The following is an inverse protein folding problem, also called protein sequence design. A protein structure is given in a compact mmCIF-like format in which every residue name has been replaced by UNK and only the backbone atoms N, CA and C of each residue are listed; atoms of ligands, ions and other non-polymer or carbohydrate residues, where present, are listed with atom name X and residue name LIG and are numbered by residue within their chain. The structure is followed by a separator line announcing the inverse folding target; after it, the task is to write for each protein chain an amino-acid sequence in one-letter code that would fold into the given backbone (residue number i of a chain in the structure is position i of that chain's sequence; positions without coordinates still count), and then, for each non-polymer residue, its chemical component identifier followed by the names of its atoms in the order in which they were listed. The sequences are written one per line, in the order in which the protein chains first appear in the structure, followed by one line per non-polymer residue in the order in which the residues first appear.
data_IF_142677912288
#
_entry.id   IF_142677912288
#
_cell.length_a   1.000
_cell.length_b   1.000
_cell.length_c   1.000
_cell.angle_alpha   90.00
_cell.angle_beta   90.00
_cell.angle_gamma   90.00
#
_symmetry.space_group_name_H-M   'P 1'
#
loop_
_entity.id
_entity.type
_entity.pdbx_description
1 polymer ?
#
# COMPACT_ATOMS: atom_id res chain seq x y z
N UNK A 1 -2.93 -3.83 33.19
CA UNK A 1 -4.56 -3.66 32.74
C UNK A 1 -4.85 -3.61 31.44
N UNK A 2 -4.94 -5.03 31.16
CA UNK A 2 -5.60 -5.00 29.63
C UNK A 2 -6.77 -4.79 29.31
N UNK A 3 -6.92 -3.90 27.86
CA UNK A 3 -8.62 -3.71 27.46
C UNK A 3 -9.37 -3.60 28.47
N UNK A 4 -9.03 -2.81 29.68
CA UNK A 4 -10.57 -2.18 31.15
C UNK A 4 -10.38 -0.96 30.81
N UNK A 5 -9.74 0.17 29.82
CA UNK A 5 -10.32 1.75 29.52
C UNK A 5 -11.88 0.82 28.92
N UNK A 6 -12.79 2.28 29.38
CA UNK A 6 -13.87 1.83 28.73
C UNK A 6 -13.72 3.39 28.00
N UNK A 7 -14.26 3.11 26.59
CA UNK A 7 -14.69 4.37 25.74
C UNK A 7 -15.75 5.20 26.41
N UNK A 8 -16.11 6.57 25.95
CA UNK A 8 -16.75 7.25 26.14
C UNK A 8 -17.93 6.97 25.33
N UNK A 9 -19.35 7.08 25.83
CA UNK A 9 -20.66 6.53 25.20
C UNK A 9 -20.67 7.41 23.75
N UNK A 10 -20.18 8.95 23.53
CA UNK A 10 -20.01 9.34 22.24
C UNK A 10 -19.12 8.62 21.10
N UNK A 11 -17.82 8.18 21.66
CA UNK A 11 -17.01 7.46 20.84
C UNK A 11 -17.74 6.12 20.36
N UNK A 12 -18.49 5.73 21.40
CA UNK A 12 -19.40 3.96 20.88
C UNK A 12 -19.84 4.33 19.67
N UNK A 13 -20.86 5.90 19.76
CA UNK A 13 -22.27 5.82 18.79
C UNK A 13 -21.01 6.11 17.23
N UNK A 14 -20.21 6.70 17.33
CA UNK A 14 -19.15 6.93 16.37
C UNK A 14 -18.85 6.05 16.02
N UNK A 15 -18.15 4.72 16.51
CA UNK A 15 -18.20 3.53 16.00
C UNK A 15 -19.03 3.06 15.00
N UNK A 16 -19.92 2.87 15.94
CA UNK A 16 -21.46 1.76 15.73
C UNK A 16 -22.09 2.60 14.20
N UNK A 17 -21.93 4.04 14.10
CA UNK A 17 -22.54 5.21 13.23
C UNK A 17 -21.60 4.45 11.65
N UNK A 18 -20.02 4.51 12.10
CA UNK A 18 -19.43 4.48 10.91
C UNK A 18 -19.04 2.27 10.34
N UNK A 19 -19.94 1.71 10.86
CA UNK A 19 -19.63 0.47 10.56
C UNK A 19 -18.25 0.12 11.59
N UNK A 20 -17.75 0.12 12.10
CA UNK A 20 -16.25 0.07 12.23
C UNK A 20 -16.55 -1.96 12.68
N UNK A 21 -15.48 -2.70 12.17
CA UNK A 21 -15.16 -3.77 12.36
C UNK A 21 -14.23 -4.14 13.68
N UNK A 22 -13.17 -3.29 13.64
CA UNK A 22 -12.20 -3.42 14.91
C UNK A 22 -11.83 -2.25 14.76
N UNK A 23 -11.23 -1.89 16.26
CA UNK A 23 -10.72 -0.39 16.72
C UNK A 23 -10.02 -0.53 18.02
N UNK A 24 -8.86 -0.73 17.68
CA UNK A 24 -7.61 -0.57 18.94
C UNK A 24 -6.62 0.58 19.12
N UNK A 25 -6.62 0.58 20.31
CA UNK A 25 -5.71 1.76 20.91
C UNK A 25 -4.59 1.21 21.76
N UNK A 26 -2.98 1.51 20.91
CA UNK A 26 -1.74 0.96 21.97
C UNK A 26 -1.65 2.72 22.42
N UNK A 27 -1.41 2.02 23.66
CA UNK A 27 -0.39 3.35 24.69
C UNK A 27 1.03 2.83 25.28
N UNK A 28 1.91 3.37 25.13
CA UNK A 28 3.23 3.06 24.94
C UNK A 28 3.50 1.53 24.29
N UNK A 29 3.50 0.45 24.88
CA UNK A 29 3.62 -1.09 24.54
C UNK A 29 2.64 -1.72 24.96
N UNK A 30 1.54 -1.45 25.36
CA UNK A 30 0.37 -2.08 25.79
C UNK A 30 -1.25 -1.71 24.70
N UNK A 31 -1.95 -2.54 24.96
CA UNK A 31 -3.42 -2.23 24.37
C UNK A 31 -3.96 -1.82 25.73
N UNK A 32 -4.45 -0.60 25.40
CA UNK A 32 -4.88 -0.27 26.26
C UNK A 32 -6.48 -0.25 26.20
N UNK A 33 -7.08 -0.11 24.96
CA UNK A 33 -8.82 -0.71 24.24
C UNK A 33 -8.48 -1.41 23.32
N UNK A 34 -9.29 -2.54 23.38
CA UNK A 34 -9.73 -2.78 21.73
C UNK A 34 -10.60 -3.40 21.53
N UNK A 35 -11.87 -3.14 20.24
CA UNK A 35 -12.93 -3.84 20.52
C UNK A 35 -13.64 -4.29 18.87
N UNK A 36 -13.68 -5.75 18.86
CA UNK A 36 -14.45 -5.89 17.47
C UNK A 36 -16.01 -5.98 17.31
N UNK A 37 -16.19 -6.08 16.28
CA UNK A 37 -17.62 -5.54 15.52
C UNK A 37 -17.98 -7.05 14.54
N UNK A 38 -19.28 -7.02 14.73
CA UNK A 38 -20.15 -7.31 13.03
C UNK A 38 -19.52 -8.85 13.22
N UNK A 39 -19.14 -9.96 14.24
CA UNK A 39 -18.60 -11.06 14.07
C UNK A 39 -16.70 -11.37 14.31
N UNK A 40 -16.11 -10.04 13.72
CA UNK A 40 -14.97 -9.77 13.79
C UNK A 40 -14.23 -10.35 15.09
N UNK A 41 -13.09 -10.61 15.00
CA UNK A 41 -12.26 -10.68 16.35
C UNK A 41 -10.75 -10.76 16.15
N UNK A 42 -9.68 -10.74 17.03
CA UNK A 42 -8.62 -10.14 16.98
C UNK A 42 -7.63 -10.99 15.96
N UNK A 43 -8.03 -12.18 15.41
CA UNK A 43 -7.48 -13.14 14.21
C UNK A 43 -8.16 -13.00 12.90
N UNK A 44 -8.95 -11.86 12.80
CA UNK A 44 -9.98 -11.73 11.75
C UNK A 44 -9.46 -10.92 10.97
N UNK A 45 -8.92 -11.01 9.50
CA UNK A 45 -8.11 -10.07 8.84
C UNK A 45 -8.71 -9.26 8.31
N UNK A 46 -8.97 -8.57 7.72
CA UNK A 46 -9.58 -6.74 6.94
C UNK A 46 -9.05 -6.84 5.91
N UNK A 47 -9.57 -5.88 4.75
CA UNK A 47 -8.82 -5.23 3.45
C UNK A 47 -8.35 -4.20 4.24
N UNK A 48 -6.76 -3.72 4.14
CA UNK A 48 -6.27 -2.29 4.08
C UNK A 48 -6.90 -1.15 3.67
N UNK A 49 -7.09 -1.41 2.29
CA UNK A 49 -7.75 -0.01 1.31
C UNK A 49 -6.45 0.40 0.67
N UNK A 50 -6.23 1.58 0.96
CA UNK A 50 -4.99 1.97 0.88
C UNK A 50 -3.95 2.66 1.67
N UNK A 51 -4.19 2.53 2.98
CA UNK A 51 -3.18 1.83 4.08
C UNK A 51 -1.80 0.73 3.49
N UNK A 52 -2.46 0.21 2.45
CA UNK A 52 -1.36 -0.96 2.26
C UNK A 52 -0.17 0.13 1.25
N UNK A 53 -0.54 0.99 0.78
CA UNK A 53 0.29 2.38 0.55
C UNK A 53 1.65 2.95 1.23
N UNK A 54 1.21 3.06 2.31
CA UNK A 54 2.39 3.09 3.44
C UNK A 54 3.40 1.84 3.91
N UNK A 55 2.98 0.63 3.71
CA UNK A 55 3.58 -0.55 3.66
C UNK A 55 4.77 -0.48 2.80
N UNK A 56 4.39 -0.19 1.12
CA UNK A 56 4.71 -0.03 0.05
C UNK A 56 6.38 1.36 0.30
N UNK A 57 5.71 2.24 1.03
CA UNK A 57 6.51 3.53 0.96
C UNK A 57 7.77 2.82 2.29
N UNK A 58 7.42 1.88 3.23
CA UNK A 58 8.32 1.50 4.27
C UNK A 58 9.55 0.36 3.41
N UNK A 59 9.03 -0.40 2.55
CA UNK A 59 9.71 -1.50 1.96
C UNK A 59 10.77 -0.33 0.51
N UNK A 60 10.25 0.38 0.43
CA UNK A 60 11.32 1.09 -0.64
C UNK A 60 12.12 2.01 0.46
N UNK A 61 12.02 2.46 1.90
CA UNK A 61 12.80 2.69 2.58
C UNK A 61 13.99 1.49 3.09
N UNK A 62 13.19 0.74 3.21
CA UNK A 62 14.28 -0.49 3.73
C UNK A 62 15.23 -0.98 2.24
N UNK A 63 14.88 -0.89 1.22
CA UNK A 63 15.35 -1.41 0.15
C UNK A 63 16.74 -0.05 0.02
N UNK A 64 16.50 1.09 0.25
CA UNK A 64 17.75 2.09 0.44
C UNK A 64 18.40 2.04 1.22
N UNK A 65 17.88 1.34 2.42
CA UNK A 65 18.86 1.05 3.68
C UNK A 65 19.53 0.06 3.53
N UNK A 66 19.21 -0.94 2.44
CA UNK A 66 20.18 -2.39 2.00
C UNK A 66 20.77 -2.09 0.87
N UNK A 67 21.01 -1.03 0.01
CA UNK A 67 21.51 -0.29 -1.08
C UNK A 67 21.04 -0.95 -2.44
N UNK A 68 19.36 -1.55 -2.16
CA UNK A 68 19.21 -2.55 -3.75
C UNK A 68 18.51 -1.03 -4.49
N UNK A 69 18.06 0.19 -3.67
CA UNK A 69 17.40 1.45 -4.18
C UNK A 69 18.52 2.47 -3.80
N UNK A 70 19.46 3.23 -4.90
CA UNK A 70 20.34 4.41 -4.18
C UNK A 70 19.71 5.42 -3.42
N UNK A 71 18.86 5.98 -3.96
CA UNK A 71 18.29 6.90 -3.16
C UNK A 71 16.65 7.18 -3.76
N UNK A 72 15.54 7.76 -2.95
CA UNK A 72 14.50 8.56 -3.50
C UNK A 72 14.46 9.33 -4.72
N UNK A 73 15.86 9.91 -5.25
CA UNK A 73 16.03 10.72 -6.31
C UNK A 73 16.15 10.15 -7.34
N UNK A 74 16.76 8.76 -7.84
CA UNK A 74 16.62 7.70 -8.37
C UNK A 74 15.60 7.53 -9.59
N UNK A 75 15.90 7.78 -10.77
CA UNK A 75 14.76 7.52 -11.55
C UNK A 75 13.83 6.34 -11.76
N UNK A 76 12.71 6.39 -11.96
CA UNK A 76 12.43 5.48 -12.30
C UNK A 76 12.54 4.25 -13.69
N UNK A 77 12.95 5.16 -14.56
CA UNK A 77 13.18 4.39 -15.73
C UNK A 77 14.43 3.25 -15.31
N UNK A 78 15.71 3.76 -14.35
CA UNK A 78 16.62 2.92 -14.12
C UNK A 78 15.86 1.21 -14.14
N UNK A 79 14.61 1.15 -13.51
CA UNK A 79 14.09 0.06 -12.91
C UNK A 79 12.89 -0.66 -13.95
N UNK A 80 12.14 0.47 -14.51
CA UNK A 80 11.13 -0.08 -15.45
C UNK A 80 11.20 0.75 -17.18
N UNK A 81 12.00 -0.39 -17.95
CA UNK A 81 11.97 0.45 -18.93
C UNK A 81 11.12 0.86 -20.29
N UNK A 82 9.43 0.78 -19.86
CA UNK A 82 8.78 1.63 -19.95
C UNK A 82 8.85 3.17 -19.60
N UNK A 83 9.82 3.26 -18.63
CA UNK A 83 10.00 4.86 -18.30
C UNK A 83 11.58 5.94 -18.82
N UNK A 84 11.73 4.82 -19.39
CA UNK A 84 13.16 5.37 -20.39
C UNK A 84 12.63 5.73 -21.61
N UNK A 85 11.47 6.75 -21.84
CA UNK A 85 11.02 7.29 -22.90
C UNK A 85 10.42 8.46 -22.76
N UNK A 86 10.47 10.13 -23.23
CA UNK A 86 10.07 11.02 -23.16
C UNK A 86 9.61 11.17 -21.50
N UNK A 87 8.53 11.40 -21.31
CA UNK A 87 7.98 12.93 -20.23
C UNK A 87 8.55 11.76 -19.14
N UNK A 88 8.39 10.71 -19.09
CA UNK A 88 8.22 9.45 -18.08
C UNK A 88 9.68 9.17 -17.67
N UNK A 89 10.71 9.93 -18.33
CA UNK A 89 12.03 9.79 -18.06
C UNK A 89 12.55 10.28 -17.02
N UNK A 90 11.46 12.23 -16.36
CA UNK A 90 11.74 12.48 -15.71
C UNK A 90 10.96 12.19 -14.33
N UNK A 91 10.71 10.66 -13.99
CA UNK A 91 10.05 10.59 -13.23
C UNK A 91 11.05 9.89 -12.10
N UNK A 92 10.95 10.42 -10.52
CA UNK A 92 11.72 9.64 -9.72
C UNK A 92 10.93 8.92 -8.81
N UNK A 93 11.17 8.29 -8.27
CA UNK A 93 10.62 7.53 -6.84
C UNK A 93 10.34 8.46 -6.22
N UNK A 94 11.02 9.15 -5.75
CA UNK A 94 10.16 10.62 -4.82
C UNK A 94 8.98 10.90 -5.17
N UNK A 95 8.55 11.55 -6.98
CA UNK A 95 7.48 11.56 -6.83
C UNK A 95 6.67 11.06 -6.94
N UNK A 96 6.44 9.56 -7.34
CA UNK A 96 5.57 8.20 -6.94
C UNK A 96 5.23 8.36 -5.60
N UNK A 97 6.22 8.86 -4.53
CA UNK A 97 5.96 8.67 -3.30
C UNK A 97 5.28 9.60 -2.09
N UNK A 98 5.59 10.73 -3.11
CA UNK A 98 4.22 12.09 -3.00
C UNK A 98 3.85 12.57 -3.80
N UNK A 99 2.86 11.29 -4.53
CA UNK A 99 2.08 11.64 -5.38
C UNK A 99 2.06 12.86 -6.36
N UNK A 100 2.85 13.05 -6.82
CA UNK A 100 3.26 14.39 -7.50
C UNK A 100 4.08 13.62 -8.89
N UNK A 101 3.69 12.57 -9.63
CA UNK A 101 4.58 11.90 -10.72
C UNK A 101 4.06 12.78 -11.98
N UNK A 102 2.83 13.27 -11.97
CA UNK A 102 1.90 13.44 -13.19
C UNK A 102 1.66 12.28 -14.43
N UNK A 103 1.66 11.50 -13.90
CA UNK A 103 0.98 10.67 -15.16
C UNK A 103 -0.60 10.13 -14.80
N UNK A 104 -0.63 10.39 -16.44
CA UNK A 104 -2.43 10.28 -16.65
C UNK A 104 -2.98 9.01 -15.72
N UNK A 105 -3.85 9.16 -15.00
CA UNK A 105 -4.74 8.06 -14.15
C UNK A 105 -5.89 9.01 -13.46
N UNK A 106 -6.94 8.59 -13.96
CA UNK A 106 -8.21 8.67 -13.46
C UNK A 106 -8.67 7.49 -12.29
N UNK A 107 -8.77 8.35 -11.00
CA UNK A 107 -9.58 7.87 -9.50
C UNK A 107 -11.10 7.14 -9.43
N UNK A 108 -11.82 6.79 -11.21
CA UNK A 108 -12.75 6.73 -11.33
C UNK A 108 -13.38 5.07 -10.95
N UNK A 109 -13.24 4.84 -9.66
CA UNK A 109 -13.81 3.42 -8.72
C UNK A 109 -15.38 3.14 -9.47
N UNK A 110 -16.24 4.35 -9.72
CA UNK A 110 -18.01 3.94 -9.79
C UNK A 110 -17.61 3.41 -11.55
N UNK A 111 -16.49 3.74 -12.80
CA UNK A 111 -17.16 3.40 -13.58
C UNK A 111 -16.34 2.51 -13.93
N UNK A 112 -17.26 1.43 -14.55
CA UNK A 112 -16.71 -0.31 -14.78
C UNK A 112 -15.59 -0.31 -16.19
N UNK A 113 -15.88 0.57 -16.95
CA UNK A 113 -14.31 1.07 -17.44
C UNK A 113 -13.25 1.92 -18.10
N UNK A 114 -13.54 1.93 -16.66
CA UNK A 114 -12.00 2.69 -15.93
C UNK A 114 -10.67 2.10 -16.00
N UNK A 115 -9.33 2.67 -16.21
CA UNK A 115 -8.04 2.31 -15.95
C UNK A 115 -8.46 1.65 -14.53
N UNK A 116 -8.97 2.26 -13.48
CA UNK A 116 -8.70 1.88 -11.96
C UNK A 116 -9.51 0.67 -11.90
N UNK A 117 -10.98 0.64 -12.07
CA UNK A 117 -11.65 -0.81 -12.36
C UNK A 117 -10.88 -1.87 -12.70
N UNK A 118 -10.12 -1.36 -14.13
CA UNK A 118 -8.81 -2.47 -14.69
C UNK A 118 -8.54 -3.02 -13.83
N UNK A 119 -7.60 -2.01 -13.23
CA UNK A 119 -6.19 -2.47 -12.11
C UNK A 119 -6.84 -3.04 -11.14
N UNK A 120 -8.05 -2.76 -10.73
CA UNK A 120 -9.10 -3.62 -9.28
C UNK A 120 -9.82 -5.02 -9.84
N UNK A 121 -9.94 -5.27 -11.02
CA UNK A 121 -10.13 -6.65 -11.51
C UNK A 121 -9.66 -7.15 -12.95
N UNK A 122 -8.97 -6.47 -13.35
CA UNK A 122 -8.35 -7.20 -14.52
C UNK A 122 -7.17 -7.75 -14.09
N UNK A 123 -6.53 -8.34 -15.09
CA UNK A 123 -5.43 -9.78 -14.91
C UNK A 123 -3.99 -9.52 -15.39
N UNK A 124 -3.68 -8.01 -15.61
CA UNK A 124 -2.41 -7.76 -16.12
C UNK A 124 -2.10 -5.88 -15.33
N UNK A 125 -1.30 -6.10 -14.10
CA UNK A 125 -1.12 -4.46 -13.81
C UNK A 125 0.53 -4.29 -14.21
N UNK A 126 0.81 -4.89 -15.12
CA UNK A 126 2.32 -4.94 -15.53
C UNK A 126 2.02 -4.21 -17.10
N UNK A 127 1.06 -4.68 -17.59
CA UNK A 127 0.67 -3.76 -19.15
C UNK A 127 0.22 -2.75 -18.51
N UNK A 128 -0.65 -2.61 -17.52
CA UNK A 128 -1.03 -1.27 -17.32
C UNK A 128 0.22 0.10 -16.79
N UNK A 129 1.14 -0.99 -16.42
CA UNK A 129 2.26 0.11 -15.51
C UNK A 129 3.07 0.52 -17.17
N UNK A 130 3.13 -0.49 -18.42
CA UNK A 130 3.94 0.00 -19.19
C UNK A 130 3.37 0.87 -20.39
N UNK A 131 2.18 0.93 -20.35
CA UNK A 131 0.78 1.62 -20.53
C UNK A 131 0.73 3.03 -20.38
N UNK A 132 1.32 3.94 -19.48
CA UNK A 132 1.35 5.07 -18.72
C UNK A 132 1.92 5.38 -19.74
N UNK A 133 0.68 6.66 -19.71
CA UNK A 133 0.84 8.25 -20.28
C UNK A 133 1.01 9.43 -18.82
N UNK A 134 2.01 10.50 -19.70
CA UNK A 134 1.95 11.46 -18.83
C UNK A 134 1.19 12.58 -18.85
N UNK A 135 0.22 13.23 -18.60
CA UNK A 135 -0.70 14.19 -18.08
C UNK A 135 0.02 15.69 -17.68
N UNK A 136 1.11 15.64 -17.12
CA UNK A 136 2.21 16.89 -16.37
C UNK A 136 3.21 16.47 -16.14
N UNK A 137 3.77 17.68 -15.66
CA UNK A 137 5.41 17.42 -15.13
C UNK A 137 5.35 16.72 -14.04
N UNK A 138 6.63 15.95 -13.75
CA UNK A 138 6.78 15.28 -12.76
C UNK A 138 6.96 16.45 -11.24
N UNK A 139 6.55 15.79 -10.49
CA UNK A 139 7.24 16.57 -9.16
C UNK A 139 6.67 17.99 -9.01
N UNK A 140 5.59 18.37 -9.41
CA UNK A 140 5.46 19.54 -9.89
C UNK A 140 3.52 20.35 -8.99
N UNK A 141 3.20 19.15 -9.51
CA UNK A 141 1.54 19.29 -8.27
C UNK A 141 1.03 17.49 -7.83
N UNK A 142 0.70 17.75 -6.31
CA UNK A 142 0.09 16.30 -5.59
C UNK A 142 -0.85 15.93 -6.56
N UNK A 143 -1.26 14.75 -6.97
CA UNK A 143 -2.83 14.51 -7.64
C UNK A 143 -2.60 13.00 -7.01
N UNK A 144 -3.56 12.83 -5.28
CA UNK A 144 -3.61 11.34 -5.64
C UNK A 144 -3.93 10.14 -6.38
N UNK A 145 -2.74 8.97 -6.36
CA UNK A 145 -2.91 8.66 -7.48
C UNK A 145 -2.53 7.06 -7.53
N UNK A 146 -3.26 6.41 -7.01
CA UNK A 146 -3.28 4.43 -6.90
C UNK A 146 -2.08 3.76 -7.73
N UNK A 147 -1.77 4.55 -8.67
CA UNK A 147 -0.87 3.92 -10.29
C UNK A 147 0.54 4.29 -9.26
N UNK A 148 0.62 5.16 -8.67
CA UNK A 148 1.92 5.59 -8.13
C UNK A 148 2.14 4.53 -7.20
N UNK A 149 2.15 3.88 -6.38
CA UNK A 149 1.92 2.76 -5.61
C UNK A 149 2.57 1.56 -5.89
N UNK A 150 1.53 1.33 -7.03
CA UNK A 150 1.74 0.51 -8.26
C UNK A 150 3.19 0.00 -8.82
N UNK A 151 3.80 1.21 -9.72
CA UNK A 151 4.82 1.57 -10.19
C UNK A 151 5.84 1.28 -9.22
N UNK A 152 5.80 1.66 -7.84
CA UNK A 152 6.33 1.45 -6.93
C UNK A 152 6.50 -0.04 -6.64
N UNK A 153 5.83 -0.85 -6.48
CA UNK A 153 5.71 -1.90 -6.49
C UNK A 153 6.55 -2.67 -7.40
N UNK A 154 6.87 -2.49 -8.34
CA UNK A 154 7.24 -3.01 -9.95
C UNK A 154 8.68 -2.42 -9.80
N UNK A 155 9.10 -1.05 -9.28
CA UNK A 155 10.51 -1.10 -8.46
C UNK A 155 11.39 -1.56 -7.63
N UNK A 156 10.19 -1.88 -6.49
CA UNK A 156 10.97 -2.79 -5.78
C UNK A 156 10.88 -4.17 -5.99
N UNK A 157 10.16 -4.90 -6.68
CA UNK A 157 10.53 -6.22 -7.73
C UNK A 157 11.66 -6.37 -8.33
N UNK A 158 11.78 -5.17 -9.49
CA UNK A 158 13.49 -5.56 -10.00
C UNK A 158 14.55 -4.88 -8.94
N UNK A 159 14.35 -4.09 -8.24
CA UNK A 159 15.38 -3.64 -7.39
C UNK A 159 15.84 -4.78 -6.14
N UNK A 160 15.28 -5.67 -5.85
CA UNK A 160 15.34 -6.63 -4.83
C UNK A 160 14.87 -7.83 -5.60
N UNK A 161 14.94 -7.95 -6.71
CA UNK A 161 14.72 -9.77 -7.30
C UNK A 161 13.68 -10.49 -6.37
N UNK A 162 12.75 -10.15 -5.98
CA UNK A 162 12.00 -10.71 -5.26
C UNK A 162 10.28 -10.28 -5.51
N UNK A 163 9.36 -11.12 -5.14
CA UNK A 163 7.88 -10.62 -4.79
C UNK A 163 7.84 -9.57 -4.10
N UNK A 164 6.81 -8.30 -4.05
CA UNK A 164 6.35 -7.14 -2.75
C UNK A 164 6.16 -8.57 -1.54
N UNK A 165 5.75 -9.42 -1.94
CA UNK A 165 4.96 -10.35 -0.22
C UNK A 165 5.96 -10.61 0.16
N UNK A 166 7.45 -11.54 -0.51
CA UNK A 166 8.24 -12.03 0.00
C UNK A 166 9.18 -10.93 0.40
N UNK A 167 9.51 -9.99 -0.50
CA UNK A 167 10.11 -8.99 0.37
C UNK A 167 10.18 -8.47 2.22
N UNK A 168 8.29 -8.28 1.35
CA UNK A 168 6.96 -7.41 2.86
C UNK A 168 7.55 -8.40 4.08
N UNK A 169 7.40 -9.98 3.58
CA UNK A 169 7.28 -11.65 4.59
C UNK A 169 8.89 -11.30 5.17
N UNK A 170 9.58 -10.73 4.87
CA UNK A 170 11.62 -11.26 5.34
C UNK A 170 12.01 -10.06 6.32
N UNK A 171 11.47 -8.90 5.24
CA UNK A 171 12.21 -7.54 5.68
C UNK A 171 11.34 -6.62 6.33
N UNK A 172 10.08 -6.60 6.71
CA UNK A 172 9.13 -6.12 7.61
C UNK A 172 8.03 -6.76 8.43
N UNK A 173 7.60 -7.56 7.80
CA UNK A 173 6.40 -8.65 8.60
C UNK A 173 6.60 -9.44 9.57
N UNK A 174 8.17 -10.13 9.69
CA UNK A 174 8.81 -11.37 10.27
C UNK A 174 9.16 -10.27 11.31
N UNK A 175 9.49 -8.83 11.01
CA UNK A 175 10.25 -8.09 11.94
C UNK A 175 9.93 -7.16 13.09
N UNK A 176 8.70 -7.51 12.72
CA UNK A 176 7.77 -6.60 13.45
C UNK A 176 6.95 -7.62 14.67
N UNK A 177 7.03 -8.74 14.19
CA UNK A 177 6.53 -9.75 15.09
C UNK A 177 5.28 -9.96 15.10
N UNK A 178 4.75 -9.66 14.23
CA UNK A 178 3.13 -9.83 13.73
C UNK A 178 3.24 -11.37 13.93
N UNK A 179 1.38 -11.61 14.66
CA UNK A 179 1.11 -12.33 15.28
C UNK A 179 0.33 -13.18 14.22
N UNK A 180 -0.23 -13.11 13.23
CA UNK A 180 -0.59 -13.91 12.05
C UNK A 180 0.09 -12.83 10.48
N UNK A 181 -0.20 -14.46 9.61
CA UNK A 181 0.06 -13.86 8.06
C UNK A 181 -0.82 -12.82 7.84
N UNK A 182 -0.49 -11.96 6.86
CA UNK A 182 -1.20 -11.20 6.07
C UNK A 182 -1.16 -11.98 4.66
N UNK A 183 -2.01 -11.27 3.95
CA UNK A 183 -2.26 -11.71 2.66
C UNK A 183 -2.64 -10.42 1.62
N UNK A 184 -1.83 -10.61 0.03
CA UNK A 184 -1.67 -9.51 -0.58
C UNK A 184 -2.55 -10.51 -1.59
N UNK A 185 -3.78 -9.57 -1.89
CA UNK A 185 -3.97 -9.63 -3.24
C UNK A 185 -3.34 -9.70 -5.16
N UNK A 186 -3.36 -10.53 -5.79
CA UNK A 186 -2.90 -10.56 -6.85
C UNK A 186 -4.17 -10.07 -7.73
N UNK A 187 -3.69 -9.78 -9.04
CA UNK A 187 -4.41 -9.52 -10.05
C UNK A 187 -4.47 -10.79 -10.86
N UNK A 188 -3.40 -11.63 -10.88
CA UNK A 188 -3.91 -13.17 -11.06
C UNK A 188 -2.88 -13.94 -10.30
N UNK A 189 -3.27 -15.45 -10.93
CA UNK A 189 -2.69 -16.42 -10.04
C UNK A 189 -1.20 -15.73 -10.38
N UNK A 190 -0.39 -16.04 -9.58
CA UNK A 190 1.18 -15.76 -9.99
C UNK A 190 1.56 -14.63 -10.71
N UNK A 191 0.88 -13.60 -10.39
CA UNK A 191 0.90 -12.42 -11.01
C UNK A 191 1.49 -11.00 -10.10
N UNK A 192 1.29 -10.07 -10.10
CA UNK A 192 1.84 -8.91 -9.20
C UNK A 192 0.32 -8.62 -7.83
N UNK A 193 1.04 -8.32 -6.73
CA UNK A 193 0.58 -7.27 -6.21
C UNK A 193 -0.36 -6.75 -6.18
N UNK A 194 -1.34 -6.33 -5.93
CA UNK A 194 -2.44 -5.40 -5.96
C UNK A 194 -2.27 -3.67 -4.80
N UNK A 195 -0.85 -3.26 -4.93
CA UNK A 195 0.18 -2.80 -4.11
C UNK A 195 -0.38 -1.46 -3.64
N UNK A 196 -1.57 -0.76 -4.30
CA UNK A 196 -2.28 0.42 -3.94
C UNK A 196 -3.14 0.61 -3.05
N UNK A 197 -3.66 -1.60 -2.79
CA UNK A 197 -5.09 -1.43 -2.01
C UNK A 197 -5.04 -2.76 -1.16
N UNK A 198 -4.68 -3.73 -1.76
CA UNK A 198 -5.25 -5.25 -1.00
C UNK A 198 -4.36 -6.10 -0.09
N UNK A 199 -3.75 -5.42 0.99
CA UNK A 199 -3.40 -5.68 1.82
C UNK A 199 -3.85 -6.43 2.96
N UNK A 200 -4.24 -7.53 3.52
CA UNK A 200 -5.62 -8.16 4.40
C UNK A 200 -4.60 -8.40 5.43
N UNK A 201 -4.81 -7.62 6.46
CA UNK A 201 -4.32 -8.64 7.99
C UNK A 201 -5.20 -8.42 9.35
N UNK A 202 -4.73 -8.33 10.59
CA UNK A 202 -5.56 -8.31 11.63
C UNK A 202 -5.46 -6.83 12.38
N UNK A 203 -6.33 -6.35 12.73
CA UNK A 203 -5.83 -4.52 13.37
C UNK A 203 -4.70 -5.02 14.68
N UNK A 204 -4.54 -5.44 14.81
CA UNK A 204 -3.37 -5.91 15.46
C UNK A 204 -2.07 -5.85 15.10
N UNK A 205 -2.01 -6.32 13.86
CA UNK A 205 -0.82 -6.48 13.19
C UNK A 205 -0.46 -5.36 12.30
N UNK A 206 -1.68 -4.82 11.69
CA UNK A 206 -1.11 -3.42 11.51
C UNK A 206 -1.10 -2.60 12.88
N UNK A 207 -1.60 -2.52 13.73
CA UNK A 207 -1.05 -1.53 14.86
C UNK A 207 0.13 -1.52 15.02
N UNK A 208 1.52 -2.87 14.64
CA UNK A 208 2.73 -3.05 15.16
C UNK A 208 3.21 -2.30 13.98
N UNK A 209 2.80 -1.99 12.59
CA UNK A 209 3.50 -1.21 11.87
C UNK A 209 3.71 0.67 12.74
N UNK A 210 2.85 1.10 13.18
CA UNK A 210 2.71 2.18 13.71
C UNK A 210 3.82 2.55 15.31
#
# INVERSE_FOLDING_TARGET
DYNKYELGSAYQQILDKYSTTAFLVIQDTAILFEKYYEGYSENEISNSFSAAKSIISLLIGIAIDEGKIQSVFQPVADFIPSFEKGEKEAVTIRDLLMMSSGIQWNEAYMNPFSVTTQAYYGGDLKEIVNDLRMEGASGEKFEYKSINTQVLAEVLEVATGQSVSDYASNRLWRKIEAENDALWSLDHAGGMEKAFCCFNSTARDFARIG
#
